data_IF_304404704745
#
_entry.id   IF_304404704745
#
_cell.length_a   1.000
_cell.length_b   1.000
_cell.length_c   1.000
_cell.angle_alpha   90.00
_cell.angle_beta   90.00
_cell.angle_gamma   90.00
#
_symmetry.space_group_name_H-M   'P 1'
#
loop_
_entity.id
_entity.type
_entity.pdbx_description
1 polymer ?
#
# COMPACT_ATOMS: atom_id res chain seq x y z
N UNK A 1 -23.05 -5.39 -17.51
CA UNK A 1 -23.45 -6.18 -15.72
C UNK A 1 -22.70 -5.06 -15.55
N UNK A 2 -23.47 -5.70 -13.72
CA UNK A 2 -22.63 -4.80 -12.71
C UNK A 2 -21.58 -5.27 -12.19
N UNK A 3 -20.30 -4.91 -11.66
CA UNK A 3 -19.39 -5.20 -11.09
C UNK A 3 -19.90 -5.75 -9.52
N UNK A 4 -19.01 -6.72 -9.54
CA UNK A 4 -19.34 -7.12 -8.08
C UNK A 4 -18.23 -7.48 -7.16
N UNK A 5 -18.64 -6.55 -6.19
CA UNK A 5 -17.76 -6.21 -5.27
C UNK A 5 -17.71 -6.71 -3.62
N UNK A 6 -16.45 -6.80 -3.12
CA UNK A 6 -16.26 -7.32 -1.97
C UNK A 6 -15.36 -6.11 -1.29
N UNK A 7 -15.78 -5.93 -0.01
CA UNK A 7 -15.00 -5.50 0.49
C UNK A 7 -14.33 -6.22 2.09
N UNK A 8 -13.17 -5.61 2.63
CA UNK A 8 -12.34 -6.53 3.72
C UNK A 8 -11.50 -5.07 4.27
N UNK A 9 -12.60 -5.22 5.70
CA UNK A 9 -11.99 -3.85 6.62
C UNK A 9 -12.20 -5.02 8.00
N UNK A 10 -11.97 -4.46 9.20
CA UNK A 10 -12.19 -4.78 10.41
C UNK A 10 -13.06 -3.89 11.17
N UNK A 11 -13.39 -2.57 10.41
CA UNK A 11 -13.96 -1.51 11.01
C UNK A 11 -15.88 -1.74 10.49
N UNK A 12 -16.74 -2.53 11.27
CA UNK A 12 -18.08 -3.19 10.86
C UNK A 12 -18.53 -1.73 10.46
N UNK A 13 -18.36 -0.89 10.86
CA UNK A 13 -19.22 0.73 10.15
C UNK A 13 -18.86 0.97 8.79
N UNK A 14 -17.52 0.52 8.33
CA UNK A 14 -16.74 1.15 7.15
C UNK A 14 -17.67 -0.15 6.38
N UNK A 15 -17.72 -1.15 6.63
CA UNK A 15 -18.28 -2.32 5.54
C UNK A 15 -19.92 -1.77 5.67
N UNK A 16 -20.61 -1.61 6.58
CA UNK A 16 -21.87 -1.16 6.27
C UNK A 16 -22.03 0.31 5.57
N UNK A 17 -21.05 0.80 5.64
CA UNK A 17 -21.45 2.37 4.97
C UNK A 17 -20.93 2.06 3.62
N UNK A 18 -19.82 1.55 3.53
CA UNK A 18 -20.02 1.03 1.82
C UNK A 18 -20.56 -0.16 1.21
N UNK A 19 -21.17 -1.37 1.44
CA UNK A 19 -21.77 -1.83 0.98
C UNK A 19 -23.07 -0.84 0.64
N UNK A 20 -23.71 0.23 1.14
CA UNK A 20 -24.37 0.72 1.15
C UNK A 20 -24.45 1.77 0.31
N UNK A 21 -23.39 2.26 0.01
CA UNK A 21 -23.11 3.38 -1.56
C UNK A 21 -22.88 2.70 -2.34
N UNK A 22 -22.01 1.00 -2.14
CA UNK A 22 -21.85 0.44 -3.84
C UNK A 22 -23.50 -0.43 -4.23
N UNK A 23 -24.01 -0.70 -3.27
CA UNK A 23 -25.71 -0.83 -3.67
C UNK A 23 -26.36 0.22 -4.06
N UNK A 24 -26.02 1.57 -3.83
CA UNK A 24 -26.99 2.50 -4.78
C UNK A 24 -26.65 2.97 -6.00
N UNK A 25 -25.27 1.98 -6.17
CA UNK A 25 -24.61 2.54 -8.21
C UNK A 25 -25.39 1.58 -8.63
N UNK A 26 -25.44 2.23 -10.06
CA UNK A 26 -26.27 1.66 -10.71
C UNK A 26 -25.33 0.44 -11.71
N UNK A 27 -23.81 0.59 -11.55
CA UNK A 27 -22.57 -0.09 -11.99
C UNK A 27 -21.87 -1.31 -11.02
N UNK A 28 -22.22 -1.14 -9.95
CA UNK A 28 -21.91 -2.25 -8.63
C UNK A 28 -22.92 -3.07 -8.28
N UNK A 29 -22.39 -4.18 -7.78
CA UNK A 29 -23.41 -4.55 -6.61
C UNK A 29 -21.77 -5.32 -5.68
N UNK A 30 -22.55 -5.24 -4.40
CA UNK A 30 -22.35 -5.95 -2.97
C UNK A 30 -22.80 -7.00 -3.52
N UNK A 31 -20.94 -8.10 -3.38
CA UNK A 31 -21.72 -9.23 -2.63
C UNK A 31 -21.23 -10.17 -1.42
N UNK A 32 -19.94 -9.00 -0.68
CA UNK A 32 -19.74 -9.98 0.40
C UNK A 32 -18.75 -8.82 1.02
N UNK A 33 -19.02 -8.66 2.20
CA UNK A 33 -18.26 -7.70 3.34
C UNK A 33 -17.66 -8.65 4.24
N UNK A 34 -16.43 -8.61 4.54
CA UNK A 34 -15.74 -9.40 5.34
C UNK A 34 -14.29 -8.55 6.13
N UNK A 35 -14.11 -9.62 7.37
CA UNK A 35 -13.20 -9.16 8.28
C UNK A 35 -11.57 -9.43 7.67
N UNK A 36 -11.53 -10.14 7.07
CA UNK A 36 -10.06 -11.06 6.69
C UNK A 36 -9.87 -11.80 5.63
N UNK A 37 -8.57 -11.50 4.13
CA UNK A 37 -8.72 -12.35 2.96
C UNK A 37 -8.94 -13.84 2.82
N UNK A 38 -8.98 -14.31 4.04
CA UNK A 38 -9.27 -15.43 4.40
C UNK A 38 -10.84 -15.83 3.66
N UNK A 39 -11.42 -15.18 4.33
CA UNK A 39 -12.66 -15.39 3.82
C UNK A 39 -13.14 -14.96 2.46
N UNK A 40 -12.78 -13.78 1.53
CA UNK A 40 -12.90 -14.30 0.51
C UNK A 40 -12.31 -15.03 0.01
N UNK A 41 -11.33 -16.00 -0.02
CA UNK A 41 -10.69 -16.66 -0.57
C UNK A 41 -11.89 -17.65 -0.26
N UNK A 42 -12.55 -18.28 0.96
CA UNK A 42 -13.67 -19.24 0.97
C UNK A 42 -15.07 -19.11 0.35
N UNK A 43 -15.05 -17.46 0.19
CA UNK A 43 -16.28 -17.13 -1.05
C UNK A 43 -15.81 -17.34 -2.50
N UNK A 44 -14.54 -17.72 -3.12
CA UNK A 44 -14.12 -18.02 -4.36
C UNK A 44 -14.93 -19.20 -4.30
N UNK A 45 -14.20 -19.88 -3.17
CA UNK A 45 -14.33 -21.64 -3.59
C UNK A 45 -15.64 -22.27 -3.50
N UNK A 46 -16.63 -21.00 -3.28
CA UNK A 46 -18.28 -21.19 -2.70
C UNK A 46 -18.85 -20.97 -3.92
N UNK A 47 -18.87 -21.98 -5.12
CA UNK A 47 -19.46 -21.70 -6.01
C UNK A 47 -20.95 -21.68 -5.94
N UNK A 48 -21.88 -21.39 -4.79
CA UNK A 48 -22.86 -21.15 -4.78
C UNK A 48 -22.97 -19.58 -4.47
N UNK A 49 -22.12 -18.53 -4.16
CA UNK A 49 -21.24 -17.28 -4.74
C UNK A 49 -21.36 -16.45 -5.59
N UNK A 50 -21.82 -15.52 -5.83
CA UNK A 50 -21.47 -15.24 -6.92
C UNK A 50 -20.00 -14.73 -7.25
N UNK A 51 -19.50 -14.51 -8.73
CA UNK A 51 -18.25 -14.25 -8.67
C UNK A 51 -17.80 -13.11 -8.32
N UNK A 52 -16.53 -12.33 -8.11
CA UNK A 52 -16.05 -11.27 -7.34
C UNK A 52 -15.11 -11.15 -8.42
N UNK A 53 -15.50 -9.21 -8.84
CA UNK A 53 -14.33 -8.86 -9.92
C UNK A 53 -13.68 -7.88 -9.47
N UNK A 54 -13.86 -7.43 -8.22
CA UNK A 54 -12.91 -6.70 -7.58
C UNK A 54 -13.00 -6.60 -5.46
N UNK A 55 -11.50 -6.11 -5.28
CA UNK A 55 -11.94 -6.63 -3.69
C UNK A 55 -11.38 -4.79 -2.94
N UNK A 56 -12.31 -4.23 -2.66
CA UNK A 56 -11.63 -3.28 -1.91
C UNK A 56 -10.91 -3.90 -0.52
N UNK A 57 -9.64 -3.28 -0.13
CA UNK A 57 -8.74 -4.20 0.77
C UNK A 57 -8.15 -2.82 1.58
N UNK A 58 -8.88 -3.31 3.06
CA UNK A 58 -7.85 -1.89 3.93
C UNK A 58 -6.75 -2.70 4.19
N UNK A 59 -5.99 -1.56 4.18
CA UNK A 59 -4.25 -2.05 4.78
C UNK A 59 -4.25 -2.66 5.97
N UNK A 60 -5.00 -2.43 6.65
CA UNK A 60 -4.83 -2.46 8.29
C UNK A 60 -6.13 -3.50 8.98
N UNK A 61 -5.58 -4.73 8.56
CA UNK A 61 -6.73 -5.78 9.40
C UNK A 61 -6.23 -5.98 11.17
N UNK A 62 -7.18 -6.65 11.76
CA UNK A 62 -7.06 -7.00 12.86
C UNK A 62 -6.44 -8.38 13.09
N UNK A 63 -6.28 -9.02 12.38
CA UNK A 63 -5.48 -10.25 11.87
C UNK A 63 -4.34 -10.18 11.79
N UNK A 64 -3.12 -9.13 12.01
CA UNK A 64 -2.44 -8.68 11.51
C UNK A 64 -1.72 -8.98 10.50
N UNK A 65 -2.29 -9.67 9.23
CA UNK A 65 -2.38 -9.83 8.09
C UNK A 65 -1.20 -8.94 7.68
N UNK A 66 -0.12 -9.78 5.90
CA UNK A 66 0.65 -8.04 5.51
C UNK A 66 0.29 -7.76 4.28
N UNK A 67 -0.14 -6.02 4.20
CA UNK A 67 -0.66 -5.95 2.61
C UNK A 67 0.13 -6.86 1.68
N UNK A 68 1.37 -6.59 1.52
CA UNK A 68 1.85 -7.25 0.24
C UNK A 68 1.43 -8.51 -0.33
N UNK A 69 1.41 -9.30 1.25
CA UNK A 69 0.73 -11.22 0.81
C UNK A 69 -0.18 -11.11 0.64
N UNK A 70 -1.59 -10.64 1.52
CA UNK A 70 -2.60 -10.30 0.79
C UNK A 70 -3.14 -9.68 -0.22
N UNK A 71 -2.20 -8.73 -0.78
CA UNK A 71 -2.83 -8.67 -2.50
C UNK A 71 -2.11 -9.68 -3.37
N UNK A 72 -0.89 -10.43 -2.98
CA UNK A 72 -0.27 -11.22 -4.17
C UNK A 72 -1.62 -12.49 -3.72
N UNK A 73 -1.66 -12.75 -2.91
CA UNK A 73 -2.57 -14.04 -2.32
C UNK A 73 -4.20 -13.81 -3.11
N UNK A 74 -4.73 -12.53 -3.28
CA UNK A 74 -6.01 -12.13 -3.86
C UNK A 74 -5.38 -12.29 -5.53
N UNK A 75 -4.56 -11.77 -6.07
CA UNK A 75 -4.08 -11.99 -7.58
C UNK A 75 -3.79 -12.82 -7.90
N UNK A 76 -3.72 -14.19 -7.24
CA UNK A 76 -3.58 -15.26 -7.47
C UNK A 76 -4.65 -16.21 -7.67
N UNK A 77 -5.67 -15.52 -6.95
CA UNK A 77 -7.13 -15.55 -7.34
C UNK A 77 -7.89 -15.09 -8.49
N UNK A 78 -7.39 -14.61 -9.10
CA UNK A 78 -7.04 -13.56 -10.52
C UNK A 78 -8.19 -12.15 -10.31
N UNK A 79 -8.26 -12.03 -8.82
CA UNK A 79 -9.09 -10.85 -8.33
C UNK A 79 -8.45 -10.01 -8.68
N UNK A 80 -8.99 -8.49 -9.03
CA UNK A 80 -8.53 -7.37 -9.03
C UNK A 80 -8.75 -6.58 -7.62
N UNK A 81 -7.57 -5.88 -7.02
CA UNK A 81 -7.36 -5.05 -5.71
C UNK A 81 -7.18 -3.53 -5.81
N UNK A 82 -8.61 -3.46 -5.29
CA UNK A 82 -8.22 -1.91 -4.56
C UNK A 82 -7.66 -1.55 -3.15
N UNK A 83 -6.82 -0.85 -2.55
CA UNK A 83 -6.59 -0.65 -1.51
C UNK A 83 -7.73 0.78 -0.99
N UNK A 84 -8.21 0.33 0.15
CA UNK A 84 -9.60 1.22 0.42
C UNK A 84 -8.49 1.83 1.98
N UNK A 85 -8.10 3.28 1.78
CA UNK A 85 -7.04 3.63 3.08
C UNK A 85 -7.26 4.87 3.23
N UNK A 86 -7.33 4.99 4.95
CA UNK A 86 -7.58 6.71 5.32
C UNK A 86 -5.90 7.33 5.08
N UNK A 87 -4.75 6.75 4.48
CA UNK A 87 -3.73 7.29 4.44
C UNK A 87 -2.82 7.27 5.50
N UNK A 88 -3.24 6.31 6.29
CA UNK A 88 -2.22 6.91 7.68
C UNK A 88 -1.29 6.26 7.77
N UNK A 89 -0.58 5.23 6.99
CA UNK A 89 0.61 4.76 6.65
C UNK A 89 1.61 4.47 5.41
N UNK A 90 2.48 5.60 4.90
CA UNK A 90 2.82 5.70 3.66
C UNK A 90 3.54 4.32 3.47
N UNK A 91 3.97 3.70 4.92
CA UNK A 91 5.17 2.31 4.75
C UNK A 91 3.90 1.25 3.92
N UNK A 92 2.67 1.18 4.45
CA UNK A 92 1.87 -0.09 3.95
C UNK A 92 1.15 0.65 2.95
N UNK A 93 1.01 1.44 2.64
CA UNK A 93 0.75 2.33 1.50
C UNK A 93 1.75 1.44 0.14
N UNK A 94 2.94 1.51 0.06
CA UNK A 94 4.21 1.57 -0.17
C UNK A 94 4.31 0.35 -0.42
N UNK A 95 3.92 -0.75 0.96
CA UNK A 95 4.08 -2.10 0.37
C UNK A 95 2.91 -2.74 -0.60
N UNK A 96 1.91 -2.29 -0.50
CA UNK A 96 0.51 -2.81 -1.67
C UNK A 96 0.70 -2.41 -2.80
N UNK A 97 1.41 -0.93 -3.24
CA UNK A 97 2.12 -0.54 -4.47
C UNK A 97 3.40 -1.35 -5.18
N UNK A 98 4.19 -1.68 -4.22
CA UNK A 98 5.16 -3.00 -4.67
C UNK A 98 4.16 -4.03 -4.98
N UNK A 99 3.80 -4.88 -4.61
CA UNK A 99 2.92 -6.03 -4.43
C UNK A 99 1.96 -5.36 -5.77
N UNK A 100 1.45 -4.71 -6.63
CA UNK A 100 1.06 -4.70 -7.85
C UNK A 100 -0.13 -4.14 -7.77
N UNK A 101 -0.60 -3.51 -6.70
CA UNK A 101 -2.21 -2.87 -6.25
C UNK A 101 -3.00 -2.55 -7.65
N UNK A 102 -4.33 -2.83 -8.22
CA UNK A 102 -4.42 -2.38 -9.06
C UNK A 102 -5.15 -0.56 -8.90
N UNK A 103 -5.37 -0.27 -7.93
CA UNK A 103 -5.55 1.10 -7.69
C UNK A 103 -5.48 1.37 -5.94
N UNK A 104 -5.44 2.81 -5.86
CA UNK A 104 -5.85 3.18 -4.71
C UNK A 104 -7.07 4.22 -4.12
N UNK A 105 -8.14 3.87 -3.14
CA UNK A 105 -8.74 4.75 -3.10
C UNK A 105 -8.67 5.01 -1.67
N UNK A 106 -8.89 6.21 -1.29
CA UNK A 106 -8.79 7.30 0.11
C UNK A 106 -10.18 6.95 0.48
N UNK A 107 -10.37 6.92 1.47
CA UNK A 107 -11.37 6.46 2.65
C UNK A 107 -12.46 7.84 2.75
N UNK A 108 -11.93 8.95 2.37
CA UNK A 108 -12.05 10.32 2.52
C UNK A 108 -12.87 11.04 1.02
N UNK A 109 -12.34 9.72 -0.02
CA UNK A 109 -12.82 10.34 -0.87
C UNK A 109 -14.15 10.32 -1.25
N UNK A 110 -14.72 11.24 -2.46
CA UNK A 110 -16.70 11.04 -2.89
C UNK A 110 -17.39 9.84 -3.42
N UNK A 111 -18.40 9.60 -3.12
CA UNK A 111 -19.17 8.33 -3.32
C UNK A 111 -18.57 7.98 -5.06
N UNK A 112 -18.58 8.96 -5.78
CA UNK A 112 -18.48 9.00 -7.33
C UNK A 112 -17.12 8.51 -7.51
N UNK A 113 -15.95 9.13 -7.30
CA UNK A 113 -14.76 8.57 -7.42
C UNK A 113 -14.53 7.31 -7.06
N UNK A 114 -15.39 6.96 -5.56
CA UNK A 114 -14.62 5.52 -5.37
C UNK A 114 -15.83 4.59 -6.30
N UNK A 115 -16.61 4.93 -7.32
CA UNK A 115 -17.59 3.97 -8.13
C UNK A 115 -16.97 4.12 -9.48
N UNK A 116 -16.06 5.20 -9.51
CA UNK A 116 -15.12 5.18 -10.81
C UNK A 116 -13.89 4.53 -10.44
N UNK A 117 -13.19 4.73 -9.68
CA UNK A 117 -12.26 3.82 -9.54
C UNK A 117 -12.18 2.47 -9.25
N UNK A 118 -13.48 2.11 -9.28
CA UNK A 118 -13.64 0.63 -8.97
C UNK A 118 -14.37 0.03 -10.39
N UNK A 119 -14.84 0.73 -10.99
CA UNK A 119 -15.27 0.35 -12.79
C UNK A 119 -14.02 0.53 -13.37
N UNK A 120 -13.04 1.21 -13.53
CA UNK A 120 -11.67 0.80 -13.93
C UNK A 120 -10.71 -0.13 -13.51
N UNK A 121 -10.96 -0.29 -11.94
CA UNK A 121 -10.21 -1.55 -11.89
C UNK A 121 -10.55 -3.09 -12.50
N UNK A 122 -12.48 -3.05 -12.58
CA UNK A 122 -12.69 -3.84 -13.54
C UNK A 122 -12.54 -4.17 -14.81
N UNK A 123 -12.02 -2.66 -15.75
CA UNK A 123 -12.29 -2.55 -16.97
C UNK A 123 -10.54 -2.84 -17.47
N UNK A 124 -9.61 -3.40 -16.41
CA UNK A 124 -8.53 -3.17 -16.83
C UNK A 124 -7.57 -3.84 -15.90
N UNK A 125 -7.98 -5.27 -15.14
CA UNK A 125 -7.63 -6.18 -13.76
C UNK A 125 -5.84 -6.34 -14.22
N UNK A 126 -5.46 -6.39 -13.07
CA UNK A 126 -3.57 -6.36 -13.05
C UNK A 126 -2.51 -4.85 -14.08
N UNK A 127 -3.38 -4.18 -14.24
CA UNK A 127 -2.87 -3.26 -14.89
C UNK A 127 -2.92 -1.47 -13.91
N UNK A 128 -1.91 -1.22 -13.51
CA UNK A 128 -2.20 -0.28 -11.86
C UNK A 128 -2.74 0.95 -12.45
N UNK A 129 -4.07 1.41 -12.10
CA UNK A 129 -4.77 2.74 -12.32
C UNK A 129 -3.86 3.80 -12.03
N UNK A 130 -4.33 4.92 -12.61
CA UNK A 130 -3.50 6.57 -12.83
C UNK A 130 -3.45 7.05 -11.31
N UNK A 131 -4.06 6.51 -9.94
CA UNK A 131 -4.02 6.53 -8.63
C UNK A 131 -2.84 6.25 -8.25
N UNK A 132 -2.24 4.73 -8.73
CA UNK A 132 -1.18 4.21 -7.98
C UNK A 132 0.07 5.01 -8.22
N UNK A 133 -0.19 5.74 -9.79
CA UNK A 133 1.43 6.23 -10.51
C UNK A 133 1.38 7.69 -9.26
N UNK A 134 0.17 8.55 -9.57
CA UNK A 134 -0.26 9.76 -8.54
C UNK A 134 0.13 9.94 -6.98
N UNK A 135 -0.26 8.63 -6.50
CA UNK A 135 0.46 8.69 -5.45
C UNK A 135 2.06 8.24 -5.19
N UNK A 136 2.64 7.78 -6.23
CA UNK A 136 4.26 7.87 -6.16
C UNK A 136 4.82 9.72 -6.74
N UNK A 137 4.52 9.74 -7.26
CA UNK A 137 5.00 11.22 -7.81
C UNK A 137 4.78 12.02 -6.89
N UNK A 138 3.37 12.24 -6.75
CA UNK A 138 3.18 13.31 -5.32
C UNK A 138 3.88 13.11 -3.98
N UNK A 139 4.17 11.44 -3.50
CA UNK A 139 4.30 11.12 -2.03
C UNK A 139 6.04 11.54 -1.97
N UNK A 140 6.49 10.59 -3.07
CA UNK A 140 7.94 9.76 -2.94
C UNK A 140 9.14 11.07 -3.57
N UNK A 141 10.21 10.94 -3.01
CA UNK A 141 11.38 11.38 -4.35
C UNK A 141 12.07 10.40 -4.89
N UNK A 142 12.07 10.04 -6.34
CA UNK A 142 12.88 9.48 -6.78
C UNK A 142 13.87 8.98 -6.85
N UNK A 143 14.15 8.03 -6.03
CA UNK A 143 15.26 7.28 -5.74
C UNK A 143 15.59 6.21 -6.26
N UNK A 144 16.95 5.79 -7.03
CA UNK A 144 17.61 4.42 -7.09
C UNK A 144 17.02 3.77 -6.58
N UNK A 145 17.01 1.70 -6.84
CA UNK A 145 17.01 0.41 -6.37
C UNK A 145 17.83 0.64 -5.22
N UNK A 146 19.23 1.31 -5.79
CA UNK A 146 20.54 1.18 -4.69
C UNK A 146 20.48 2.62 -3.57
N UNK A 147 19.91 3.51 -4.10
CA UNK A 147 19.82 4.48 -2.93
C UNK A 147 18.69 4.45 -1.96
N UNK A 148 17.30 3.62 -2.58
CA UNK A 148 16.14 3.27 -2.02
C UNK A 148 17.23 1.94 -0.86
N UNK A 149 17.78 1.46 -1.40
CA UNK A 149 18.71 0.02 -0.10
C UNK A 149 19.29 0.59 1.15
N UNK A 150 20.36 1.76 0.71
CA UNK A 150 21.21 2.14 1.30
C UNK A 150 20.95 2.95 2.34
N UNK A 151 19.32 3.98 1.77
CA UNK A 151 18.40 4.90 2.70
C UNK A 151 17.79 4.37 4.10
N UNK A 152 17.21 2.76 3.58
CA UNK A 152 16.15 2.04 4.40
C UNK A 152 17.08 1.88 5.29
N UNK A 153 18.44 0.99 5.08
CA UNK A 153 18.97 0.28 6.21
C UNK A 153 20.02 1.68 6.85
N UNK A 154 20.05 3.11 6.65
CA UNK A 154 20.67 3.96 7.16
C UNK A 154 19.63 4.50 8.25
N UNK A 155 18.45 4.84 7.62
CA UNK A 155 17.89 5.25 8.42
C UNK A 155 16.53 4.25 9.46
N UNK A 156 16.94 2.86 9.35
CA UNK A 156 16.68 2.19 10.40
C UNK A 156 17.50 1.90 11.57
N UNK A 157 18.77 3.00 11.77
CA UNK A 157 20.00 3.18 12.61
C UNK A 157 21.16 2.85 11.94
N UNK A 158 21.56 1.61 11.20
CA UNK A 158 22.65 1.05 11.04
C UNK A 158 24.03 2.23 10.38
N UNK A 159 25.65 2.46 10.84
CA UNK A 159 25.85 3.05 10.55
C UNK A 159 26.59 2.68 9.28
N UNK A 160 27.04 4.15 8.52
CA UNK A 160 27.46 3.49 6.57
C UNK A 160 28.82 2.79 6.89
N UNK A 161 29.24 2.08 7.69
CA UNK A 161 30.01 0.92 8.01
C UNK A 161 29.44 -0.28 8.10
N UNK A 162 28.61 -0.83 9.08
CA UNK A 162 27.20 -1.73 8.64
C UNK A 162 26.56 -1.48 7.52
N UNK A 163 26.01 -0.44 6.63
CA UNK A 163 25.47 -0.70 5.63
C UNK A 163 26.36 -0.95 4.45
N UNK A 164 27.53 -0.47 4.52
CA UNK A 164 28.54 -0.96 3.65
C UNK A 164 28.56 -2.92 3.80
N UNK A 165 28.76 -2.98 4.67
CA UNK A 165 28.70 -4.65 4.69
C UNK A 165 27.58 -5.32 4.57
N UNK A 166 26.54 -4.95 4.44
CA UNK A 166 25.32 -5.26 3.68
C UNK A 166 24.77 -5.31 2.70
N UNK A 167 24.83 -4.24 2.32
CA UNK A 167 25.08 -3.95 0.66
C UNK A 167 26.07 -4.79 -0.36
N UNK A 168 27.38 -4.76 -0.08
CA UNK A 168 28.29 -5.24 -0.40
C UNK A 168 29.13 -3.99 -1.18
N UNK A 169 28.81 -2.78 -0.60
CA UNK A 169 29.55 -1.30 -1.13
C UNK A 169 30.82 -1.43 -0.08
N UNK A 170 31.52 -0.43 -0.85
CA UNK A 170 32.95 0.51 0.67
C UNK A 170 31.85 1.60 1.40
N UNK A 171 32.22 1.83 2.43
CA UNK A 171 31.89 3.36 2.87
C UNK A 171 31.75 4.48 2.27
N UNK A 172 33.59 4.72 1.38
CA UNK A 172 33.41 5.79 0.44
C UNK A 172 32.03 5.34 -0.32
N UNK A 173 31.21 4.46 -1.24
CA UNK A 173 30.28 4.62 -1.99
C UNK A 173 29.31 4.37 -1.20
N UNK A 174 29.02 4.30 0.18
CA UNK A 174 27.83 4.71 0.65
C UNK A 174 27.17 5.76 1.39
N UNK A 175 28.61 7.11 1.61
CA UNK A 175 28.76 8.11 1.75
C UNK A 175 27.95 9.04 0.68
N UNK A 176 28.55 8.67 -0.47
CA UNK A 176 28.33 8.82 -1.90
C UNK A 176 27.05 8.72 -2.25
N UNK A 177 26.19 7.78 -2.00
CA UNK A 177 25.14 7.42 -2.52
C UNK A 177 24.00 8.76 -1.26
N UNK A 178 24.22 8.22 0.21
CA UNK A 178 23.49 9.65 1.04
C UNK A 178 23.61 10.94 1.00
N UNK A 179 24.98 11.47 0.27
CA UNK A 179 25.28 12.75 -0.46
C UNK A 179 24.19 13.07 -1.74
N UNK A 180 24.28 12.49 -2.53
CA UNK A 180 23.13 12.29 -3.91
C UNK A 180 21.48 11.97 -3.26
N UNK A 181 21.44 11.04 -2.32
CA UNK A 181 19.91 11.14 -1.68
C UNK A 181 19.97 12.58 -1.50
N UNK A 182 20.42 13.46 -0.14
CA UNK A 182 20.39 14.64 0.43
C UNK A 182 20.11 15.55 -0.68
N UNK A 183 21.16 15.60 -1.79
CA UNK A 183 20.44 16.19 -2.83
C UNK A 183 19.15 16.00 -3.44
N UNK A 184 19.22 14.99 -4.19
CA UNK A 184 17.55 14.84 -4.30
C UNK A 184 16.12 15.27 -3.93
N UNK A 185 16.31 15.39 -2.43
CA UNK A 185 15.53 15.59 -1.63
C UNK A 185 15.19 17.08 -1.08
N UNK A 186 16.83 18.00 -1.35
CA UNK A 186 16.76 19.25 -1.42
C UNK A 186 16.31 19.61 -2.88
N UNK A 187 16.23 19.31 -4.12
CA UNK A 187 15.46 19.47 -5.19
C UNK A 187 14.48 19.80 -5.04
N UNK A 188 13.67 18.53 -4.16
CA UNK A 188 12.60 18.21 -3.91
C UNK A 188 11.74 19.41 -2.96
N UNK A 189 12.91 19.89 -2.27
CA UNK A 189 11.86 21.61 -1.72
C UNK A 189 11.79 20.46 -0.39
N UNK A 190 12.50 19.25 0.05
CA UNK A 190 13.11 19.02 1.65
C UNK A 190 13.93 18.47 1.85
N UNK A 191 14.77 19.48 2.31
CA UNK A 191 16.52 19.64 2.58
C UNK A 191 16.68 18.60 3.67
N UNK A 192 17.88 18.14 3.60
CA UNK A 192 17.95 16.64 4.61
C UNK A 192 19.81 17.40 5.38
N UNK A 193 19.77 17.58 6.44
CA UNK A 193 21.33 18.59 7.02
C UNK A 193 21.70 17.12 7.90
N UNK A 194 21.07 16.24 9.05
CA UNK A 194 21.41 15.29 9.81
C UNK A 194 20.73 13.82 9.19
N UNK A 195 21.63 13.28 10.33
CA UNK A 195 20.97 11.87 10.24
C UNK A 195 19.24 11.79 10.20
N UNK A 196 18.86 12.27 11.27
CA UNK A 196 17.33 12.34 11.59
C UNK A 196 16.65 12.70 10.43
N UNK A 197 16.81 13.81 10.09
CA UNK A 197 16.10 14.54 8.73
C UNK A 197 16.18 13.21 7.85
N UNK A 198 17.21 12.45 7.65
CA UNK A 198 17.25 11.20 6.32
C UNK A 198 15.87 10.25 6.63
N UNK A 199 16.14 9.94 8.32
CA UNK A 199 15.28 9.54 8.85
C UNK A 199 13.74 9.53 8.62
N UNK A 200 13.14 10.70 9.37
CA UNK A 200 12.28 11.68 8.72
C UNK A 200 11.40 11.10 7.60
N UNK A 201 12.66 11.87 6.39
CA UNK A 201 12.28 11.84 4.94
C UNK A 201 11.99 10.43 4.85
N UNK A 202 12.43 9.23 5.37
CA UNK A 202 12.20 7.63 4.95
C UNK A 202 11.01 7.07 5.75
N UNK A 203 10.63 7.74 6.39
CA UNK A 203 8.98 7.73 7.12
C UNK A 203 8.23 8.24 6.27
N UNK A 204 8.33 9.43 5.62
CA UNK A 204 7.30 10.34 5.05
C UNK A 204 7.23 9.40 3.61
N UNK A 205 8.14 8.82 3.36
CA UNK A 205 8.50 8.10 1.84
C UNK A 205 7.87 7.09 1.63
N UNK A 206 7.11 6.00 3.16
CA UNK A 206 7.21 4.81 3.52
C UNK A 206 8.42 4.04 3.25
N UNK A 207 9.42 4.78 3.06
CA UNK A 207 11.02 3.57 2.98
C UNK A 207 10.80 2.76 3.95
N UNK A 208 10.47 3.19 5.47
CA UNK A 208 10.77 2.58 6.55
C UNK A 208 9.52 2.53 7.14
N UNK A 209 9.23 1.66 8.41
CA UNK A 209 8.01 1.63 9.11
C UNK A 209 8.13 2.58 10.16
N UNK A 210 6.65 3.61 9.84
CA UNK A 210 6.35 4.30 11.39
C UNK A 210 6.16 3.77 12.39
N UNK A 211 6.25 4.34 13.48
CA UNK A 211 5.93 3.73 15.12
C UNK A 211 4.32 3.03 15.09
N UNK A 212 3.67 3.21 14.64
CA UNK A 212 2.38 2.55 14.03
C UNK A 212 2.68 1.56 13.30
N UNK A 213 3.11 0.94 12.42
CA UNK A 213 3.34 -0.09 11.82
C UNK A 213 4.42 -0.95 12.46
N UNK A 214 5.32 -0.58 13.10
CA UNK A 214 5.88 -1.60 14.05
C UNK A 214 5.12 -2.12 14.93
N UNK A 215 5.04 -3.95 14.89
CA UNK A 215 4.26 -4.51 15.73
C UNK A 215 4.97 -4.90 17.08
N UNK A 216 4.32 -4.12 18.25
CA UNK A 216 5.15 -4.99 19.27
C UNK A 216 4.96 -6.72 19.50
N UNK A 217 5.77 -7.43 18.94
CA UNK A 217 5.75 -8.64 19.19
C UNK A 217 5.75 -8.74 20.49
N UNK A 218 4.70 -8.71 21.36
CA UNK A 218 4.66 -9.46 22.70
C UNK A 218 5.35 -10.42 23.02
N UNK A 219 6.25 -10.23 23.68
CA UNK A 219 6.80 -11.67 24.42
C UNK A 219 5.95 -12.38 25.07
N UNK A 220 5.21 -13.45 24.67
CA UNK A 220 4.74 -14.55 25.52
C UNK A 220 5.87 -15.34 25.71
#
# INVERSE_FOLDING_TARGET
>A
MKNNVVIVDDHEIVLIGISALINSSNTCTMVGAYHTVQEVAEHVHDHTKPPIDVVLLDLRLSDNSCPHDNINYLHELDLAVLIFSAYESPYLTRQALTAGVDGIVEKSTSSENIIQEINAACSNPHNPVTSCTSWLATNCVPLSPRQREVLELYALGEPAKRVASLTGLSVETVNDYLSRIRTKYAQAGRPTFSKVDLVLRALEDGLIPGPRDVRVRTLR
#
